data_IF_510067932268
#
_entry.id   IF_510067932268
#
_cell.length_a   1.000
_cell.length_b   1.000
_cell.length_c   1.000
_cell.angle_alpha   90.00
_cell.angle_beta   90.00
_cell.angle_gamma   90.00
#
_symmetry.space_group_name_H-M   'P 1'
#
loop_
_entity.id
_entity.type
_entity.pdbx_description
1 polymer ?
#
# COMPACT_ATOMS: atom_id res chain seq x y z
N UNK A 1 4.98 9.17 20.97
CA UNK A 1 4.33 7.58 21.00
C UNK A 1 2.66 6.72 21.57
N UNK A 2 2.66 7.49 22.73
CA UNK A 2 1.52 7.07 23.42
C UNK A 2 0.10 7.57 22.14
N UNK A 3 0.06 8.34 21.42
CA UNK A 3 -0.70 8.79 20.25
C UNK A 3 -0.31 8.22 19.62
N UNK A 4 0.54 7.33 18.66
CA UNK A 4 0.49 6.51 17.76
C UNK A 4 -0.33 5.56 17.83
N UNK A 5 0.37 4.82 18.64
CA UNK A 5 -0.48 3.26 19.63
C UNK A 5 -2.14 3.59 19.53
N UNK A 6 -2.92 4.84 20.41
CA UNK A 6 -3.70 5.06 20.19
C UNK A 6 -4.39 5.02 19.24
N UNK A 7 -4.17 5.81 17.88
CA UNK A 7 -4.42 6.11 16.50
C UNK A 7 -4.06 4.81 16.03
N UNK A 8 -3.78 3.74 15.79
CA UNK A 8 -3.30 2.85 15.04
C UNK A 8 -4.47 1.11 15.32
N UNK A 9 -4.66 1.47 16.92
CA UNK A 9 -5.69 0.80 17.92
C UNK A 9 -6.99 1.05 17.51
N UNK A 10 -7.27 2.22 17.57
CA UNK A 10 -8.48 3.10 16.51
C UNK A 10 -8.80 2.55 15.50
N UNK A 11 -7.67 2.44 14.35
CA UNK A 11 -8.16 2.08 13.09
C UNK A 11 -8.35 0.41 13.00
N UNK A 12 -7.72 -0.25 13.38
CA UNK A 12 -7.85 -2.26 13.69
C UNK A 12 -9.25 -1.80 14.79
N UNK A 13 -9.87 -1.36 15.27
CA UNK A 13 -10.84 -1.06 15.93
C UNK A 13 -12.01 -1.01 14.81
N UNK A 14 -11.86 -0.04 14.21
CA UNK A 14 -12.72 0.55 12.75
C UNK A 14 -12.93 -0.42 11.48
N UNK A 15 -11.76 -1.36 11.63
CA UNK A 15 -11.79 -2.26 10.39
C UNK A 15 -12.26 -3.60 10.85
N UNK A 16 -11.53 -3.69 12.09
CA UNK A 16 -13.11 -4.95 12.92
C UNK A 16 -14.79 -4.94 12.77
N UNK A 17 -14.88 -3.59 13.18
CA UNK A 17 -16.49 -2.94 12.99
C UNK A 17 -16.51 -3.23 11.59
N UNK A 18 -16.19 -2.75 10.49
CA UNK A 18 -16.44 -3.10 9.00
C UNK A 18 -16.31 -4.32 8.62
N UNK A 19 -16.45 -5.36 9.03
CA UNK A 19 -16.57 -7.02 8.51
C UNK A 19 -17.67 -7.66 9.20
N UNK A 20 -18.25 -8.55 8.27
CA UNK A 20 -19.41 -9.17 8.82
C UNK A 20 -19.14 -9.86 9.86
N UNK A 21 -19.80 -10.18 10.66
CA UNK A 21 -19.79 -10.94 12.15
C UNK A 21 -18.16 -10.17 13.16
N UNK A 22 -17.24 -9.03 12.71
CA UNK A 22 -16.61 -8.09 13.76
C UNK A 22 -15.43 -9.46 13.74
N UNK A 23 -14.70 -8.92 14.64
CA UNK A 23 -13.66 -9.41 15.13
C UNK A 23 -13.97 -10.39 16.50
N UNK A 24 -13.63 -11.64 16.90
CA UNK A 24 -13.47 -11.60 18.22
C UNK A 24 -12.58 -11.02 19.26
N UNK A 25 -13.47 -10.59 20.13
CA UNK A 25 -13.11 -9.87 21.52
C UNK A 25 -11.41 -9.90 21.97
N UNK A 26 -11.45 -11.39 22.15
CA UNK A 26 -9.85 -12.01 22.58
C UNK A 26 -9.02 -11.94 21.25
N UNK A 27 -9.44 -12.14 19.96
CA UNK A 27 -8.47 -11.90 19.04
C UNK A 27 -7.92 -10.85 18.67
N UNK A 28 -9.08 -9.79 19.51
CA UNK A 28 -8.75 -8.10 18.87
C UNK A 28 -7.88 -8.24 19.65
N UNK A 29 -7.87 -8.14 21.15
CA UNK A 29 -6.94 -8.26 22.57
C UNK A 29 -5.38 -8.37 21.71
N UNK A 30 -5.33 -9.74 21.28
CA UNK A 30 -4.28 -10.37 21.01
C UNK A 30 -3.64 -9.37 20.04
N UNK A 31 -4.10 -9.07 19.00
CA UNK A 31 -3.65 -8.18 17.74
C UNK A 31 -3.65 -6.64 18.50
N UNK A 32 -4.19 -5.82 19.52
CA UNK A 32 -3.59 -4.62 20.33
C UNK A 32 -2.58 -5.55 21.08
N UNK A 33 -2.04 -6.28 21.29
CA UNK A 33 -0.77 -6.41 22.44
C UNK A 33 0.27 -6.39 21.34
N UNK A 34 0.06 -7.38 20.38
CA UNK A 34 1.07 -7.22 19.17
C UNK A 34 1.86 -5.93 18.66
N UNK A 35 0.35 -5.29 18.48
CA UNK A 35 0.24 -3.79 18.28
C UNK A 35 1.29 -2.82 18.66
N UNK A 36 0.83 -3.07 20.42
CA UNK A 36 1.35 -2.27 21.26
C UNK A 36 2.97 -2.91 21.21
N UNK A 37 3.49 -3.60 21.42
CA UNK A 37 5.18 -4.85 21.52
C UNK A 37 5.97 -4.21 20.14
N UNK A 38 5.37 -3.97 19.18
CA UNK A 38 6.11 -3.60 17.96
C UNK A 38 6.46 -2.89 18.09
N UNK A 39 5.17 -1.36 18.26
CA UNK A 39 5.23 -0.24 18.58
C UNK A 39 6.17 0.42 19.65
N UNK A 40 6.35 -0.42 20.86
CA UNK A 40 7.58 -0.06 21.82
C UNK A 40 8.79 -0.53 21.37
N UNK A 41 8.65 -1.83 20.43
CA UNK A 41 10.46 -2.08 19.88
C UNK A 41 10.87 -1.16 18.74
N UNK A 42 9.71 -0.39 18.39
CA UNK A 42 10.07 0.40 17.35
C UNK A 42 11.14 1.87 17.89
N UNK A 43 12.51 2.63 16.99
CA UNK A 43 12.33 4.08 17.37
C UNK A 43 12.02 5.09 17.30
N UNK A 44 12.90 6.55 17.04
CA UNK A 44 11.86 7.46 16.67
C UNK A 44 11.76 7.76 15.38
N UNK A 45 12.22 6.86 14.67
CA UNK A 45 12.36 7.21 12.69
C UNK A 45 12.04 5.76 11.72
N UNK A 46 11.00 6.63 10.91
CA UNK A 46 10.36 5.24 10.13
C UNK A 46 10.32 6.58 9.03
N UNK A 47 11.26 5.58 7.89
CA UNK A 47 10.90 6.34 6.41
C UNK A 47 10.02 5.18 5.62
N UNK A 48 8.53 5.55 4.83
CA UNK A 48 8.34 4.71 3.80
C UNK A 48 8.16 5.76 2.55
N UNK A 49 8.49 4.67 1.54
CA UNK A 49 7.93 4.81 0.31
C UNK A 49 7.28 3.63 -0.80
N UNK A 50 6.27 4.34 -1.20
CA UNK A 50 5.30 3.52 -1.95
C UNK A 50 5.38 3.89 -3.05
N UNK A 51 5.30 3.26 -3.89
CA UNK A 51 5.08 3.62 -5.68
C UNK A 51 4.19 2.71 -6.19
N UNK A 52 4.01 3.35 -7.19
CA UNK A 52 2.82 2.76 -8.10
C UNK A 52 3.27 2.82 -9.88
N UNK A 53 3.72 1.74 -10.29
CA UNK A 53 4.32 1.02 -11.67
C UNK A 53 3.24 0.67 -12.82
N UNK A 54 3.02 1.19 -14.06
CA UNK A 54 2.43 0.92 -15.06
C UNK A 54 2.45 -0.52 -15.60
N UNK A 55 3.83 -0.68 -15.31
CA UNK A 55 4.36 -1.70 -16.66
C UNK A 55 4.89 -2.98 -16.38
N UNK A 56 4.29 -3.39 -14.38
CA UNK A 56 5.10 -4.61 -14.00
C UNK A 56 3.68 -4.99 -13.30
N UNK A 57 3.05 -6.42 -12.99
CA UNK A 57 2.39 -6.89 -12.29
C UNK A 57 3.25 -7.96 -10.90
N UNK A 58 3.05 -7.71 -9.71
CA UNK A 58 1.99 -6.16 -8.99
C UNK A 58 2.68 -4.78 -8.98
N UNK A 59 2.19 -4.08 -9.56
CA UNK A 59 2.18 -2.37 -9.75
C UNK A 59 2.52 -1.76 -8.65
N UNK A 60 2.65 -2.04 -7.33
CA UNK A 60 2.66 -1.39 -6.13
C UNK A 60 4.60 -2.18 -5.68
N UNK A 61 5.01 -1.01 -5.11
CA UNK A 61 6.52 -0.76 -4.68
C UNK A 61 6.19 -0.30 -3.58
N UNK A 62 7.26 -1.19 -2.72
CA UNK A 62 7.30 -0.54 -1.39
C UNK A 62 8.77 -0.22 -0.47
N UNK A 63 8.67 0.24 -0.13
CA UNK A 63 10.14 0.55 0.79
C UNK A 63 9.96 0.69 1.85
N UNK A 64 10.27 0.37 3.10
CA UNK A 64 10.71 1.04 4.40
C UNK A 64 11.43 0.82 5.06
N UNK A 65 12.02 1.52 6.46
CA UNK A 65 13.40 1.47 6.84
C UNK A 65 12.87 2.11 8.03
N UNK A 66 13.02 1.20 9.25
CA UNK A 66 12.05 1.44 10.50
C UNK A 66 13.38 1.13 11.58
N UNK A 67 13.54 2.56 12.15
CA UNK A 67 14.01 2.24 13.58
C UNK A 67 14.17 1.59 14.26
N UNK A 68 14.68 0.54 15.54
CA UNK A 68 14.20 -0.31 16.00
C UNK A 68 15.54 -0.34 16.89
N UNK A 69 15.17 -0.35 18.57
CA UNK A 69 15.54 0.22 19.51
C UNK A 69 15.46 -1.52 20.22
N UNK A 70 14.19 -2.30 19.73
CA UNK A 70 14.32 -3.41 20.33
C UNK A 70 14.26 -4.51 19.31
N UNK A 71 15.75 -5.02 18.63
CA UNK A 71 15.30 -5.85 17.49
C UNK A 71 14.48 -6.99 17.63
N UNK A 72 15.07 -7.73 19.18
CA UNK A 72 14.83 -9.25 19.31
C UNK A 72 12.98 -9.41 19.61
N UNK A 73 12.57 -8.07 20.30
CA UNK A 73 11.00 -8.17 20.26
C UNK A 73 10.24 -7.25 18.86
N UNK A 74 11.06 -6.96 18.29
CA UNK A 74 10.30 -6.47 16.78
C UNK A 74 10.16 -7.31 16.33
N UNK A 75 11.45 -8.43 16.05
CA UNK A 75 11.78 -9.66 15.32
C UNK A 75 10.94 -10.44 15.51
N UNK A 76 10.26 -11.30 17.05
CA UNK A 76 9.34 -12.00 17.53
C UNK A 76 7.73 -11.52 17.15
N UNK A 77 7.59 -9.94 17.13
CA UNK A 77 6.34 -9.88 16.57
C UNK A 77 5.96 -9.54 14.93
N UNK A 78 7.14 -9.57 13.95
CA UNK A 78 6.88 -9.50 12.65
C UNK A 78 6.96 -11.32 12.79
N UNK A 79 7.71 -12.10 13.22
CA UNK A 79 7.35 -13.50 13.11
C UNK A 79 6.07 -13.94 13.20
N UNK A 80 5.56 -13.66 14.67
CA UNK A 80 4.00 -13.85 15.07
C UNK A 80 3.06 -13.46 14.22
N UNK A 81 3.13 -12.27 13.43
CA UNK A 81 2.31 -11.68 12.06
C UNK A 81 2.69 -12.46 11.20
N UNK A 82 3.49 -13.09 10.27
CA UNK A 82 3.60 -13.79 9.59
C UNK A 82 3.27 -15.06 9.93
N UNK A 83 3.22 -15.39 10.67
CA UNK A 83 2.76 -16.97 11.31
C UNK A 83 1.09 -16.88 11.37
N UNK A 84 0.81 -15.73 12.37
CA UNK A 84 -0.74 -15.88 11.80
C UNK A 84 -1.76 -15.40 10.64
N UNK A 85 -0.97 -15.07 9.32
CA UNK A 85 -1.41 -15.09 8.46
C UNK A 85 -1.23 -16.21 7.56
N UNK A 86 -0.39 -16.91 7.64
CA UNK A 86 0.21 -17.90 6.59
C UNK A 86 -0.52 -19.56 7.89
N UNK A 87 -0.72 -19.56 9.23
CA UNK A 87 -1.79 -20.74 9.66
C UNK A 87 -2.99 -20.71 9.09
N UNK A 88 -3.59 -19.60 8.47
CA UNK A 88 -5.31 -19.18 8.31
C UNK A 88 -5.93 -18.66 9.76
N UNK A 89 -5.26 -18.26 10.61
CA UNK A 89 -6.09 -17.68 11.76
C UNK A 89 -6.70 -16.22 11.61
N UNK A 90 -6.52 -15.85 12.93
CA UNK A 90 -7.79 -14.32 12.92
C UNK A 90 -7.50 -13.28 11.48
N UNK A 91 -6.24 -13.44 11.20
CA UNK A 91 -5.85 -12.44 10.10
C UNK A 91 -6.45 -13.00 8.66
N UNK A 92 -6.10 -14.37 8.38
CA UNK A 92 -6.76 -14.70 7.75
C UNK A 92 -7.99 -15.28 6.87
N UNK A 93 -8.71 -14.74 8.66
CA UNK A 93 -9.97 -15.21 7.82
C UNK A 93 -11.01 -13.62 8.47
N UNK A 94 -9.88 -12.38 9.06
CA UNK A 94 -10.68 -11.02 8.72
C UNK A 94 -10.59 -10.62 7.00
N UNK A 95 -8.99 -11.42 6.06
CA UNK A 95 -9.81 -11.12 4.44
C UNK A 95 -10.54 -12.29 4.15
N UNK A 96 -11.15 -13.33 4.57
CA UNK A 96 -12.02 -14.24 4.28
C UNK A 96 -13.17 -13.55 4.24
N UNK A 97 -13.43 -12.76 5.55
CA UNK A 97 -14.52 -11.93 5.44
C UNK A 97 -14.74 -10.89 4.56
N UNK A 98 -13.78 -10.30 3.80
CA UNK A 98 -13.96 -9.15 3.00
C UNK A 98 -13.97 -9.91 1.38
N UNK A 99 -14.24 -11.50 1.70
CA UNK A 99 -13.95 -12.59 0.51
C UNK A 99 -12.83 -13.01 -0.84
N UNK A 100 -11.44 -12.76 0.83
CA UNK A 100 -10.40 -12.92 0.04
C UNK A 100 -9.46 -14.04 0.65
N UNK A 101 -9.00 -14.86 -0.12
CA UNK A 101 -8.14 -16.09 0.87
C UNK A 101 -6.99 -15.52 0.24
N UNK A 102 -6.13 -15.64 1.10
CA UNK A 102 -4.32 -15.69 1.31
C UNK A 102 -3.29 -16.87 1.50
N UNK A 103 -2.50 -16.94 0.20
CA UNK A 103 -1.41 -17.71 0.59
C UNK A 103 -0.35 -17.12 0.96
N UNK A 104 0.29 -17.71 2.09
CA UNK A 104 1.90 -17.16 2.67
C UNK A 104 3.04 -17.96 2.50
N UNK A 105 3.52 -18.11 1.88
CA UNK A 105 5.09 -18.68 1.67
C UNK A 105 6.19 -17.45 2.62
N UNK A 106 6.23 -18.39 3.58
CA UNK A 106 7.90 -17.53 4.11
C UNK A 106 9.41 -18.20 3.86
N UNK A 107 9.95 -17.80 3.57
CA UNK A 107 11.47 -17.78 3.71
C UNK A 107 12.51 -17.39 4.65
N UNK A 108 12.93 -17.70 5.75
CA UNK A 108 12.91 -17.01 6.61
C UNK A 108 15.03 -17.12 6.38
N UNK A 109 15.57 -17.63 5.36
CA UNK A 109 16.91 -17.55 4.67
C UNK A 109 17.06 -17.47 3.77
N UNK A 110 16.30 -16.83 2.92
CA UNK A 110 16.25 -16.63 1.44
C UNK A 110 17.48 -15.79 0.72
N UNK A 111 18.39 -15.39 1.75
CA UNK A 111 19.73 -15.28 1.74
C UNK A 111 20.73 -14.69 2.68
N UNK A 112 21.57 -13.82 1.81
CA UNK A 112 22.98 -12.54 2.98
C UNK A 112 23.16 -12.14 2.00
N UNK A 113 23.54 -11.01 2.27
CA UNK A 113 24.13 -9.80 1.75
C UNK A 113 25.25 -9.05 2.21
N UNK A 114 26.39 -9.25 1.94
CA UNK A 114 27.43 -8.74 2.72
C UNK A 114 27.29 -9.06 4.25
N UNK A 115 27.43 -10.16 4.76
CA UNK A 115 26.54 -10.44 6.31
C UNK A 115 25.33 -10.05 6.74
N UNK A 116 24.36 -9.31 5.98
CA UNK A 116 23.13 -9.22 6.42
C UNK A 116 22.45 -10.25 5.77
N UNK A 117 21.43 -10.52 7.41
CA UNK A 117 20.61 -11.96 6.95
C UNK A 117 19.36 -11.33 6.08
N UNK A 118 18.55 -11.97 5.09
CA UNK A 118 17.60 -11.68 4.51
C UNK A 118 16.54 -12.76 4.46
N UNK A 119 15.23 -12.06 4.75
CA UNK A 119 14.35 -13.05 4.77
C UNK A 119 13.15 -12.55 3.94
N UNK A 120 12.37 -13.18 3.08
CA UNK A 120 11.68 -13.02 1.93
C UNK A 120 9.82 -13.65 2.55
N UNK A 121 8.84 -13.57 1.98
CA UNK A 121 7.78 -14.08 2.16
C UNK A 121 7.24 -13.47 0.85
N UNK A 122 6.00 -14.48 -0.11
CA UNK A 122 5.36 -14.52 -0.84
C UNK A 122 4.05 -14.01 -0.48
N UNK A 123 2.76 -13.26 -0.14
CA UNK A 123 1.83 -12.88 0.01
C UNK A 123 1.26 -13.27 -1.56
N UNK A 124 0.53 -14.43 -1.53
CA UNK A 124 -0.68 -14.46 -2.75
C UNK A 124 -1.94 -14.05 -2.38
N UNK A 125 -2.64 -13.62 -3.12
CA UNK A 125 -4.15 -13.02 -2.28
C UNK A 125 -5.28 -13.75 -3.82
N UNK A 126 -6.40 -14.28 -3.75
CA UNK A 126 -7.53 -15.15 -4.11
C UNK A 126 -8.94 -14.72 -3.88
N UNK A 127 -9.65 -13.89 -5.02
CA UNK A 127 -10.96 -13.80 -4.37
C UNK A 127 -11.79 -15.07 -4.22
N UNK A 128 -12.78 -14.93 -3.28
CA UNK A 128 -13.60 -16.53 -2.99
C UNK A 128 -14.88 -16.19 -3.91
N UNK A 129 -15.14 -15.75 -5.11
CA UNK A 129 -16.17 -14.93 -5.62
C UNK A 129 -16.10 -15.49 -7.27
N UNK A 130 -17.24 -15.85 -8.36
CA UNK A 130 -17.05 -15.59 -9.45
C UNK A 130 -16.18 -14.73 -9.97
N UNK A 131 -16.19 -14.88 -11.55
CA UNK A 131 -15.69 -13.85 -12.46
C UNK A 131 -16.02 -12.65 -12.35
N UNK A 132 -16.06 -11.65 -11.59
CA UNK A 132 -16.43 -10.37 -11.42
C UNK A 132 -15.16 -9.13 -11.90
N UNK A 133 -15.96 -8.37 -12.42
CA UNK A 133 -14.65 -7.43 -12.73
C UNK A 133 -13.97 -7.08 -11.08
N UNK A 134 -14.44 -7.04 -10.07
CA UNK A 134 -13.49 -6.65 -9.17
C UNK A 134 -12.76 -7.75 -9.06
N UNK A 135 -12.89 -9.12 -8.99
CA UNK A 135 -11.85 -10.63 -8.74
C UNK A 135 -10.80 -10.42 -9.85
N UNK A 136 -10.98 -9.88 -11.09
CA UNK A 136 -10.17 -9.38 -12.22
C UNK A 136 -9.09 -8.21 -11.96
N UNK A 137 -10.00 -7.27 -11.46
CA UNK A 137 -9.11 -5.99 -10.91
C UNK A 137 -8.18 -6.87 -10.20
N UNK A 138 -8.30 -7.92 -8.95
CA UNK A 138 -7.20 -8.23 -7.79
C UNK A 138 -6.55 -8.82 -8.64
N UNK A 139 -6.86 -9.90 -9.25
CA UNK A 139 -5.88 -10.27 -10.35
C UNK A 139 -4.37 -9.76 -10.82
N UNK A 140 -5.07 -8.86 -11.84
CA UNK A 140 -4.23 -7.75 -11.92
C UNK A 140 -3.32 -7.34 -11.25
N UNK A 141 -3.52 -6.55 -10.20
CA UNK A 141 -3.31 -5.92 -9.22
C UNK A 141 -2.26 -6.64 -8.69
N UNK A 142 -2.58 -7.75 -7.61
CA UNK A 142 -1.82 -8.95 -6.55
C UNK A 142 -0.91 -10.35 -7.75
N UNK A 143 -1.41 -10.28 -9.01
CA UNK A 143 -0.77 -11.41 -9.86
C UNK A 143 -0.95 -12.68 -9.23
N UNK A 144 0.18 -13.54 -9.32
CA UNK A 144 0.36 -14.43 -8.52
C UNK A 144 1.05 -13.96 -7.07
N UNK A 145 1.46 -12.98 -6.84
CA UNK A 145 1.61 -12.73 -5.33
C UNK A 145 2.21 -11.38 -5.44
N UNK A 146 2.58 -10.54 -3.80
CA UNK A 146 3.43 -9.55 -3.84
C UNK A 146 4.56 -10.53 -3.37
N UNK A 147 5.85 -10.05 -3.04
CA UNK A 147 7.25 -10.39 -3.16
C UNK A 147 7.15 -9.46 -1.91
N UNK A 148 8.20 -9.99 -0.83
CA UNK A 148 7.89 -9.22 0.44
C UNK A 148 9.93 -9.67 0.99
N UNK A 149 10.43 -9.08 1.20
CA UNK A 149 11.67 -9.01 1.87
C UNK A 149 12.18 -8.08 3.10
N UNK A 150 12.41 -8.69 4.48
CA UNK A 150 13.27 -7.92 4.77
C UNK A 150 14.44 -8.37 5.66
N UNK A 151 15.04 -7.45 6.47
CA UNK A 151 16.47 -7.24 6.69
C UNK A 151 16.81 -6.36 7.89
N UNK A 152 17.36 -7.26 8.86
CA UNK A 152 17.75 -6.27 10.54
C UNK A 152 19.40 -5.57 10.42
N UNK A 153 19.64 -4.27 10.13
CA UNK A 153 20.70 -3.79 9.84
C UNK A 153 21.31 -2.53 11.02
N UNK A 154 21.89 -2.63 11.41
CA UNK A 154 22.61 -1.15 12.57
C UNK A 154 21.02 -0.56 13.21
N UNK A 155 20.51 -1.50 13.84
CA UNK A 155 19.40 -1.26 14.43
C UNK A 155 18.01 -0.59 13.85
N UNK A 156 17.95 -0.70 12.48
CA UNK A 156 17.01 -0.38 11.51
C UNK A 156 16.28 -1.79 11.22
N UNK A 157 14.87 -1.83 11.02
CA UNK A 157 14.59 -3.16 10.20
C UNK A 157 13.87 -2.61 8.81
N UNK A 158 14.58 -3.22 7.69
CA UNK A 158 14.27 -2.32 6.51
C UNK A 158 13.33 -3.73 5.93
N UNK A 159 12.47 -3.64 5.32
CA UNK A 159 11.01 -3.93 4.57
C UNK A 159 11.71 -3.35 3.07
N UNK A 160 10.80 -4.37 1.76
CA UNK A 160 10.33 -4.24 0.38
C UNK A 160 9.70 -4.92 0.50
N UNK A 161 8.64 -4.46 -0.59
CA UNK A 161 7.13 -4.92 -1.03
C UNK A 161 7.30 -4.57 -2.71
N UNK A 162 6.90 -5.81 -3.67
CA UNK A 162 6.91 -6.20 -5.22
C UNK A 162 7.80 -6.78 -6.30
N UNK A 163 7.80 -6.25 -7.24
CA UNK A 163 8.50 -7.40 -8.24
C UNK A 163 9.75 -7.38 -7.72
N UNK A 164 10.40 -6.38 -7.43
CA UNK A 164 11.89 -5.90 -7.56
C UNK A 164 12.61 -5.79 -5.82
N UNK A 165 12.05 -6.75 -5.21
CA UNK A 165 12.33 -6.71 -3.87
C UNK A 165 13.69 -7.20 -3.14
N UNK A 166 13.89 -8.42 -4.08
CA UNK A 166 15.26 -8.88 -3.47
C UNK A 166 16.59 -7.14 -3.89
N UNK A 167 16.29 -6.97 -4.70
CA UNK A 167 17.52 -5.84 -5.60
C UNK A 167 17.23 -4.53 -4.42
N UNK A 168 15.82 -4.31 -4.30
CA UNK A 168 15.49 -3.17 -3.77
C UNK A 168 16.20 -3.26 -2.30
N UNK A 169 15.89 -4.57 -1.52
CA UNK A 169 16.51 -4.67 -0.32
C UNK A 169 18.09 -4.56 -0.51
N UNK A 170 18.90 -5.26 -0.78
CA UNK A 170 20.25 -4.80 -0.69
C UNK A 170 20.93 -3.21 -1.08
N UNK A 171 19.98 -2.81 -2.04
CA UNK A 171 20.28 -1.41 -2.03
C UNK A 171 19.86 -0.42 -0.51
N UNK A 172 18.92 -0.95 -0.25
CA UNK A 172 18.66 -0.25 1.19
C UNK A 172 19.79 -0.60 2.36
N UNK A 173 19.66 -1.90 2.41
CA UNK A 173 21.30 -2.59 3.23
C UNK A 173 22.24 -1.56 2.92
N UNK A 174 22.58 -0.93 1.82
CA UNK A 174 23.67 -0.37 1.84
C UNK A 174 23.75 1.20 2.00
N UNK A 175 22.42 1.59 2.12
CA UNK A 175 21.88 3.21 2.15
C UNK A 175 22.32 3.25 3.97
N UNK A 176 21.37 2.41 4.50
CA UNK A 176 21.36 2.18 6.17
C UNK A 176 22.88 2.02 6.10
N UNK A 177 23.52 0.99 6.08
CA UNK A 177 25.09 0.85 6.40
C UNK A 177 25.69 2.55 6.36
N UNK A 178 25.63 3.06 4.75
CA UNK A 178 25.86 4.52 4.71
C UNK A 178 26.13 5.58 5.79
N UNK A 179 24.78 5.30 6.61
CA UNK A 179 24.49 6.11 7.53
C UNK A 179 22.42 6.81 7.00
N UNK A 180 21.99 5.86 6.47
CA UNK A 180 20.58 6.43 5.60
C UNK A 180 20.82 7.00 4.62
N UNK A 181 19.41 7.77 3.99
CA UNK A 181 19.93 8.06 2.62
C UNK A 181 20.67 9.67 2.98
N UNK A 182 21.37 9.96 1.93
CA UNK A 182 21.71 11.76 2.58
C UNK A 182 20.98 12.34 1.91
N UNK A 183 19.93 12.19 1.39
CA UNK A 183 19.47 12.93 0.49
C UNK A 183 17.83 12.51 0.73
N UNK A 184 17.10 13.43 1.06
CA UNK A 184 15.26 13.68 1.25
C UNK A 184 15.31 13.51 -0.45
N UNK A 185 13.86 12.17 -1.03
CA UNK A 185 13.80 12.24 -2.31
C UNK A 185 12.90 13.51 -2.89
N UNK A 186 13.54 13.84 -4.05
CA UNK A 186 13.17 15.40 -4.35
C UNK A 186 11.35 15.24 -4.37
N UNK A 187 10.75 14.68 -4.59
CA UNK A 187 9.03 15.04 -4.18
C UNK A 187 9.03 15.03 -2.30
N UNK A 188 9.43 14.51 -1.36
CA UNK A 188 9.05 14.25 -0.03
C UNK A 188 9.56 15.69 0.02
N UNK A 189 10.98 16.46 -0.42
CA UNK A 189 11.21 17.45 -0.61
C UNK A 189 10.93 18.63 -0.69
N UNK A 190 10.16 18.69 -1.59
CA UNK A 190 8.82 19.62 -2.27
C UNK A 190 7.63 19.65 -0.94
N UNK A 191 7.69 18.33 -0.71
CA UNK A 191 6.59 18.72 0.22
C UNK A 191 6.62 19.50 1.70
N UNK A 192 8.05 18.70 1.82
CA UNK A 192 8.48 19.26 3.22
C UNK A 192 8.87 20.95 2.82
N UNK A 193 9.26 21.53 2.20
CA UNK A 193 9.23 23.43 1.85
C UNK A 193 7.74 23.67 1.33
N UNK A 194 6.78 22.66 1.04
CA UNK A 194 5.66 23.47 1.03
C UNK A 194 4.31 23.41 2.44
N UNK A 195 4.97 22.53 2.94
CA UNK A 195 4.11 22.09 4.40
C UNK A 195 4.67 23.18 5.25
N UNK A 196 5.67 24.16 5.06
CA UNK A 196 6.21 24.60 5.92
C UNK A 196 6.57 24.65 7.51
N UNK A 197 5.61 23.60 8.06
CA UNK A 197 6.34 22.73 9.01
C UNK A 197 6.13 21.43 9.49
N UNK A 198 6.78 20.33 8.18
CA UNK A 198 6.77 19.25 8.33
C UNK A 198 7.42 18.81 9.20
N UNK A 199 8.52 19.52 9.63
CA UNK A 199 10.05 18.94 10.66
C UNK A 199 8.82 18.63 12.36
N UNK A 200 8.01 19.17 12.51
CA UNK A 200 7.24 18.87 13.29
C UNK A 200 6.15 18.13 13.36
N UNK A 201 5.78 17.41 12.28
CA UNK A 201 4.68 15.95 11.66
C UNK A 201 5.06 14.80 12.53
N UNK A 202 3.63 14.27 12.81
CA UNK A 202 4.54 12.76 13.43
C UNK A 202 4.43 11.61 12.22
N UNK A 203 4.01 12.11 11.03
CA UNK A 203 3.76 11.43 9.25
C UNK A 203 4.43 12.59 8.43
N UNK A 204 4.98 12.54 7.55
CA UNK A 204 4.32 13.11 6.35
C UNK A 204 4.57 12.24 4.78
N UNK A 205 4.59 12.52 4.07
CA UNK A 205 3.90 11.74 2.72
C UNK A 205 3.43 12.71 1.41
N UNK A 206 3.81 12.01 0.46
CA UNK A 206 3.00 12.70 -0.62
C UNK A 206 2.36 11.62 -1.76
N UNK A 207 1.47 11.93 -2.21
CA UNK A 207 0.48 11.30 -3.35
C UNK A 207 0.54 11.40 -4.61
N UNK A 208 -0.01 10.88 -5.44
CA UNK A 208 0.12 11.27 -6.89
C UNK A 208 -1.27 10.83 -6.99
N UNK A 209 -2.62 11.64 -7.34
CA UNK A 209 -3.83 11.63 -7.88
C UNK A 209 -3.66 10.93 -9.26
N UNK A 210 -2.92 11.59 -10.27
CA UNK A 210 -2.65 11.65 -11.86
C UNK A 210 -2.50 10.02 -12.06
N UNK A 211 -1.26 9.79 -11.15
CA UNK A 211 -0.63 8.35 -11.45
C UNK A 211 -1.86 7.15 -11.03
N UNK A 212 -2.65 7.35 -9.99
CA UNK A 212 -3.03 6.53 -9.16
C UNK A 212 -4.62 6.78 -10.90
N UNK A 213 -4.82 7.80 -11.23
CA UNK A 213 -6.04 7.23 -11.66
C UNK A 213 -5.44 6.92 -13.12
N UNK A 214 -4.39 6.90 -13.69
CA UNK A 214 -3.95 6.36 -14.84
C UNK A 214 -3.39 4.78 -14.67
N UNK A 215 -3.43 4.03 -13.41
CA UNK A 215 -3.54 2.87 -12.93
C UNK A 215 -4.47 2.36 -13.23
N UNK A 216 -6.17 3.18 -12.90
CA UNK A 216 -6.88 2.60 -12.85
C UNK A 216 -7.67 2.47 -13.99
N UNK A 217 -7.31 3.54 -15.09
CA UNK A 217 -7.94 3.62 -16.64
C UNK A 217 -7.63 2.18 -17.08
N UNK A 218 -5.96 2.09 -17.05
CA UNK A 218 -5.81 0.79 -17.31
C UNK A 218 -6.04 -0.43 -17.39
N UNK A 219 -6.52 -0.47 -15.76
CA UNK A 219 -7.23 -1.62 -15.41
C UNK A 219 -8.69 -1.55 -16.14
N UNK A 220 -9.33 -0.77 -16.06
CA UNK A 220 -10.42 -0.50 -16.60
C UNK A 220 -10.47 -1.24 -18.13
N UNK A 221 -9.38 -0.66 -18.88
CA UNK A 221 -9.29 -0.84 -20.18
C UNK A 221 -8.95 -2.26 -20.50
N UNK A 222 -8.13 -3.26 -19.80
CA UNK A 222 -7.34 -4.42 -19.66
C UNK A 222 -8.94 -5.20 -19.65
N UNK A 223 -9.59 -4.89 -18.34
CA UNK A 223 -10.94 -5.59 -17.87
C UNK A 223 -11.95 -6.03 -19.36
N UNK A 224 -12.16 -4.36 -19.61
CA UNK A 224 -13.57 -4.03 -20.46
C UNK A 224 -13.13 -4.47 -21.99
N UNK A 225 -11.75 -4.89 -22.06
CA UNK A 225 -11.30 -5.06 -23.64
C UNK A 225 -11.86 -3.69 -24.27
N UNK A 226 -11.68 -2.93 -23.36
CA UNK A 226 -11.90 -1.76 -24.43
C UNK A 226 -10.81 -0.84 -24.44
N UNK A 227 -10.71 -0.06 -25.87
CA UNK A 227 -9.05 0.86 -26.19
C UNK A 227 -9.59 2.11 -25.22
N UNK A 228 -9.01 2.20 -23.74
CA UNK A 228 -8.87 3.60 -23.07
C UNK A 228 -7.54 4.46 -23.57
N UNK A 229 -7.70 5.42 -23.95
CA UNK A 229 -6.54 6.13 -24.00
C UNK A 229 -5.34 5.95 -23.09
N UNK A 230 -4.58 5.47 -23.02
CA UNK A 230 -3.30 5.91 -22.68
C UNK A 230 -3.49 7.40 -21.55
N UNK A 231 -3.88 7.53 -20.91
CA UNK A 231 -3.14 8.83 -20.22
C UNK A 231 -2.22 9.14 -19.74
N UNK A 232 -1.17 9.82 -20.87
CA UNK A 232 0.31 10.04 -20.81
C UNK A 232 0.14 11.85 -20.70
N UNK A 233 -0.75 11.83 -19.25
CA UNK A 233 -0.72 13.09 -18.43
C UNK A 233 0.72 12.99 -17.58
N UNK A 234 2.01 13.89 -18.29
CA UNK A 234 2.96 13.94 -17.62
C UNK A 234 2.97 14.79 -16.37
N UNK A 235 3.04 13.92 -15.13
CA UNK A 235 2.88 14.81 -13.69
C UNK A 235 3.90 14.69 -13.46
N UNK A 236 5.02 16.29 -13.03
CA UNK A 236 5.84 15.95 -12.09
C UNK A 236 5.47 16.59 -10.79
N UNK A 237 4.20 16.73 -10.42
CA UNK A 237 3.72 17.44 -8.84
C UNK A 237 2.94 16.32 -8.14
N UNK A 238 2.97 16.55 -7.20
CA UNK A 238 2.57 15.45 -5.72
C UNK A 238 1.73 16.50 -4.98
N UNK A 239 0.71 15.62 -4.13
CA UNK A 239 -0.03 16.28 -3.08
C UNK A 239 0.71 16.12 -2.25
N UNK A 240 0.93 16.95 -1.28
CA UNK A 240 1.72 16.68 0.20
C UNK A 240 0.61 16.20 1.45
N UNK A 241 1.22 15.83 2.57
CA UNK A 241 0.50 15.79 3.72
C UNK A 241 1.27 15.61 4.83
N UNK A 242 0.98 16.12 6.09
CA UNK A 242 1.50 16.09 6.81
C UNK A 242 0.23 15.06 7.83
N UNK A 243 0.46 14.41 8.44
CA UNK A 243 -0.17 13.92 10.27
C UNK A 243 0.40 14.37 11.28
N UNK A 244 -0.25 15.19 12.37
CA UNK A 244 -0.19 15.63 13.45
C UNK A 244 -0.98 14.70 14.56
N UNK A 245 -0.61 13.79 15.86
CA UNK A 245 -1.27 13.25 16.48
C UNK A 245 -1.73 14.66 17.40
N UNK A 246 -2.90 14.95 17.92
CA UNK A 246 -3.38 15.97 18.81
C UNK A 246 -3.38 15.49 20.25
N UNK A 247 -2.97 16.22 21.21
CA UNK A 247 -3.25 15.75 22.52
C UNK A 247 -4.06 15.14 22.78
N UNK A 248 -5.74 14.92 22.25
CA UNK A 248 -6.43 14.31 22.35
C UNK A 248 -6.48 13.15 21.68
N UNK A 249 -5.56 12.24 21.18
CA UNK A 249 -4.89 11.45 20.31
C UNK A 249 -5.88 11.08 18.93
N UNK A 250 -6.94 12.26 18.46
CA UNK A 250 -7.37 12.46 17.21
C UNK A 250 -5.85 12.68 16.01
N UNK A 251 -5.97 12.52 15.04
CA UNK A 251 -5.12 12.48 13.73
C UNK A 251 -6.20 13.99 13.37
N UNK A 252 -4.93 15.08 13.11
CA UNK A 252 -5.01 16.32 12.45
C UNK A 252 -4.53 16.02 10.94
N UNK A 253 -4.56 16.30 10.09
CA UNK A 253 -4.18 16.42 8.57
C UNK A 253 -4.20 17.89 8.26
N UNK A 254 -2.97 18.23 7.46
CA UNK A 254 -2.71 19.35 7.11
C UNK A 254 -2.32 18.56 5.28
N UNK A 255 -2.95 19.07 4.25
CA UNK A 255 -3.04 18.58 3.31
C UNK A 255 -2.97 19.85 2.10
N UNK A 256 -1.76 19.57 1.59
CA UNK A 256 -1.19 21.02 0.25
C UNK A 256 -1.52 20.13 -0.92
N UNK A 257 -2.33 20.89 -1.87
CA UNK A 257 -2.56 20.19 -3.00
C UNK A 257 -2.01 21.67 -4.06
N UNK A 258 -0.63 21.32 -4.90
CA UNK A 258 -0.34 22.64 -5.54
C UNK A 258 -0.99 22.67 -6.68
N UNK A 259 -1.31 24.28 -7.14
CA UNK A 259 -1.93 24.47 -8.10
C UNK A 259 -1.54 24.05 -9.67
N UNK A 260 -0.16 23.19 -9.84
CA UNK A 260 -0.27 22.20 -11.29
C UNK A 260 -0.69 21.14 -10.86
N UNK A 261 -0.74 20.48 -9.71
CA UNK A 261 -1.47 19.29 -9.51
C UNK A 261 -2.76 19.23 -9.70
N UNK A 262 -3.52 20.34 -9.10
CA UNK A 262 -4.82 20.60 -9.65
C UNK A 262 -4.99 20.32 -11.37
N UNK A 263 -4.19 21.31 -11.89
CA UNK A 263 -4.19 21.28 -13.20
C UNK A 263 -4.35 20.35 -13.99
N UNK A 264 -3.03 19.40 -13.28
CA UNK A 264 -3.13 18.25 -13.97
C UNK A 264 -3.78 16.70 -13.64
N UNK A 265 -4.92 16.87 -12.70
CA UNK A 265 -6.05 16.45 -12.38
C UNK A 265 -7.37 16.36 -13.39
N UNK A 266 -7.61 18.22 -12.96
CA UNK A 266 -8.06 18.53 -14.31
C UNK A 266 -8.20 18.00 -15.53
N UNK A 267 -6.97 18.00 -15.96
CA UNK A 267 -6.73 17.59 -17.94
C UNK A 267 -7.12 15.86 -17.46
N UNK A 268 -6.70 15.30 -16.38
CA UNK A 268 -7.20 13.86 -15.78
C UNK A 268 -8.71 13.55 -16.59
N UNK A 269 -9.78 14.40 -15.82
CA UNK A 269 -11.16 14.77 -15.67
C UNK A 269 -11.52 15.11 -17.01
N UNK A 270 -11.00 16.07 -17.70
CA UNK A 270 -11.12 16.18 -19.48
C UNK A 270 -11.21 15.30 -20.28
N UNK A 271 -10.19 14.86 -20.28
CA UNK A 271 -9.91 13.10 -21.08
C UNK A 271 -10.54 12.22 -20.60
N UNK A 272 -10.84 11.45 -19.09
CA UNK A 272 -11.63 10.73 -19.03
C UNK A 272 -12.82 10.50 -19.25
N UNK A 273 -13.40 11.96 -18.45
CA UNK A 273 -14.96 11.65 -18.19
C UNK A 273 -16.07 11.43 -20.19
N UNK A 274 -15.05 12.40 -20.90
CA UNK A 274 -15.96 12.08 -21.93
C UNK A 274 -16.08 10.65 -22.82
N UNK A 275 -15.46 10.14 -22.50
CA UNK A 275 -14.72 8.43 -23.49
C UNK A 275 -15.36 7.42 -22.29
N UNK A 276 -15.62 7.95 -20.94
CA UNK A 276 -16.71 6.56 -20.24
C UNK A 276 -17.82 6.59 -20.48
N UNK A 277 -18.34 8.55 -21.04
CA UNK A 277 -19.51 8.49 -21.69
C UNK A 277 -19.84 7.67 -22.67
N UNK A 278 -18.77 7.75 -23.72
CA UNK A 278 -18.78 7.45 -25.10
C UNK A 278 -18.91 5.84 -24.84
N UNK A 279 -18.34 5.61 -24.10
CA UNK A 279 -18.30 3.46 -23.90
C UNK A 279 -19.58 3.67 -23.61
N UNK A 280 -20.39 3.90 -22.11
CA UNK A 280 -21.05 4.00 -21.26
C UNK A 280 -22.47 3.96 -22.94
N UNK A 281 -22.44 5.00 -24.00
CA UNK A 281 -23.71 5.16 -25.13
C UNK A 281 -23.40 3.68 -25.60
N UNK A 282 -21.84 2.94 -26.17
CA UNK A 282 -21.78 2.34 -27.50
C UNK A 282 -22.30 1.00 -26.73
N UNK A 283 -22.17 0.66 -25.22
CA UNK A 283 -22.52 -0.80 -24.48
C UNK A 283 -23.90 -0.72 -24.59
N UNK A 284 -24.68 0.74 -24.32
CA UNK A 284 -26.32 0.66 -24.23
C UNK A 284 -26.77 0.32 -25.76
N UNK A 285 -26.05 0.92 -26.80
CA UNK A 285 -26.43 0.60 -28.10
C UNK A 285 -26.13 -1.16 -28.50
N UNK A 286 -24.88 -1.74 -28.22
CA UNK A 286 -24.78 -2.82 -28.54
C UNK A 286 -26.01 -3.90 -27.55
N UNK A 287 -26.38 -3.42 -26.32
CA UNK A 287 -27.57 -3.82 -25.38
C UNK A 287 -28.94 -4.37 -26.27
N UNK A 288 -28.91 -2.61 -26.73
CA UNK A 288 -30.29 -2.33 -27.35
C UNK A 288 -30.48 -3.02 -28.94
N UNK A 289 -29.23 -3.66 -29.18
CA UNK A 289 -29.28 -4.42 -30.63
C UNK A 289 -28.94 -5.95 -30.27
N UNK A 290 -28.44 -6.24 -29.32
CA UNK A 290 -28.89 -7.81 -29.17
C UNK A 290 -29.93 -7.77 -28.57
N UNK A 291 -30.75 -6.97 -27.53
CA UNK A 291 -32.18 -7.19 -27.61
C UNK A 291 -33.01 -7.32 -28.21
N UNK A 292 -32.43 -6.09 -29.68
CA UNK A 292 -33.63 -6.57 -30.61
C UNK A 292 -33.38 -7.95 -31.48
N UNK A 293 -32.11 -8.20 -31.65
CA UNK A 293 -31.77 -9.84 -32.63
C UNK A 293 -32.33 -10.71 -31.83
N UNK A 294 -32.55 -11.50 -30.75
CA UNK A 294 -32.95 -11.94 -29.80
C UNK A 294 -34.35 -11.98 -29.89
N UNK A 295 -35.28 -11.30 -30.68
CA UNK A 295 -36.84 -10.92 -30.43
C UNK A 295 -37.32 -11.23 -32.06
N UNK A 296 -36.41 -11.83 -32.65
CA UNK A 296 -36.63 -12.13 -33.95
C UNK A 296 -36.71 -13.83 -33.79
#
# INVERSE_FOLDING_TARGET
RKNLKTTYIGLMKLVGEMIPGGIPEADFEELQEMLTRGIDAMGDSMAITFDVGTDDSPPFMGKYVIEVKDQAVFEEVLQKELKLMNEGEMLADLYKGFGMEMDVEIDDDAGTYKGVKISAAKVAFKTSGDDTMQAQMFEMIFGDGIDYCWAFEKGHCIYTLGSDADETIRELIDQVRAGGPKQVGSQMKAALEVLGNGDKADVVGTFNFVRYMEMVAGFIAAIEEVDMPELDIPTESNIAFAGRTTEAGNLAFQIVMPKEHMLETKSVFENIIPKIKEQERLKRQKQKEKAQANNI
#
